data_IF_163877003424
#
_entry.id   IF_163877003424
#
_cell.length_a   1.000
_cell.length_b   1.000
_cell.length_c   1.000
_cell.angle_alpha   90.00
_cell.angle_beta   90.00
_cell.angle_gamma   90.00
#
_symmetry.space_group_name_H-M   'P 1'
#
loop_
_entity.id
_entity.type
_entity.pdbx_description
1 polymer ?
#
# COMPACT_ATOMS: atom_id res chain seq x y z
N UNK A 1 -11.73 49.39 -25.21
CA UNK A 1 -10.33 48.66 -25.03
C UNK A 1 -10.04 48.29 -23.63
N UNK A 2 -10.29 46.65 -23.03
CA UNK A 2 -10.74 46.40 -21.39
C UNK A 2 -9.06 46.13 -21.32
N UNK A 3 -9.08 47.08 -19.91
CA UNK A 3 -7.58 47.12 -19.45
C UNK A 3 -7.36 45.44 -18.47
N UNK A 4 -6.31 44.66 -18.94
CA UNK A 4 -5.97 43.53 -18.54
C UNK A 4 -5.47 43.59 -16.73
N UNK A 5 -5.97 43.83 -15.67
CA UNK A 5 -5.96 43.86 -14.07
C UNK A 5 -4.56 43.75 -14.44
N UNK A 6 -3.61 44.08 -13.67
CA UNK A 6 -1.93 43.86 -13.43
C UNK A 6 -2.24 42.83 -12.10
N UNK A 7 -1.66 41.72 -12.41
CA UNK A 7 -1.92 40.32 -11.15
C UNK A 7 -1.03 41.05 -9.91
N UNK A 8 -1.45 40.86 -9.18
CA UNK A 8 -0.82 41.33 -7.75
C UNK A 8 -0.33 40.32 -6.91
N UNK A 9 0.55 39.82 -6.97
CA UNK A 9 0.95 38.48 -6.33
C UNK A 9 0.51 38.58 -4.81
N UNK A 10 1.47 39.59 -3.89
CA UNK A 10 0.90 39.64 -2.84
C UNK A 10 -0.73 39.44 -1.79
N UNK A 11 -1.03 40.52 -3.13
CA UNK A 11 -2.37 40.50 -2.54
C UNK A 11 -3.39 39.12 -2.66
N UNK A 12 -3.23 38.68 -4.28
CA UNK A 12 -3.78 37.49 -4.33
C UNK A 12 -3.00 36.17 -3.22
N UNK A 13 -1.82 36.25 -2.54
CA UNK A 13 -1.61 35.25 -1.56
C UNK A 13 -1.85 35.63 -0.15
N UNK A 14 -2.50 36.92 -0.14
CA UNK A 14 -3.08 37.32 1.63
C UNK A 14 -4.57 37.04 1.54
N UNK A 15 -5.28 37.16 0.81
CA UNK A 15 -6.34 36.21 0.10
C UNK A 15 -6.55 34.90 0.03
N UNK A 16 -5.29 34.45 -0.49
CA UNK A 16 -5.21 32.93 -0.74
C UNK A 16 -5.16 32.14 1.09
N UNK A 17 -4.71 32.50 2.03
CA UNK A 17 -3.98 32.66 3.39
C UNK A 17 -5.43 33.00 4.43
N UNK A 18 -5.97 34.12 3.84
CA UNK A 18 -7.40 34.41 4.41
C UNK A 18 -9.21 33.43 3.92
N UNK A 19 -8.81 33.73 2.89
CA UNK A 19 -9.96 32.73 2.41
C UNK A 19 -9.59 30.42 2.92
N UNK A 20 -8.39 30.67 3.18
CA UNK A 20 -7.76 29.02 3.11
C UNK A 20 -8.89 27.89 3.24
N UNK A 21 -9.51 28.10 4.44
CA UNK A 21 -10.49 27.08 5.12
C UNK A 21 -11.49 27.24 4.17
N UNK A 22 -12.60 28.32 3.94
CA UNK A 22 -13.69 28.08 2.98
C UNK A 22 -13.43 27.87 1.86
N UNK A 23 -11.99 27.87 1.07
CA UNK A 23 -11.70 27.59 -0.12
C UNK A 23 -11.53 25.95 -0.23
N UNK A 24 -10.83 25.41 1.10
CA UNK A 24 -10.80 23.88 1.34
C UNK A 24 -12.36 23.67 1.18
N UNK A 25 -13.39 23.81 2.20
CA UNK A 25 -14.45 23.24 2.14
C UNK A 25 -15.17 23.01 0.82
N UNK A 26 -14.85 24.17 0.07
CA UNK A 26 -15.39 24.55 -1.67
C UNK A 26 -15.16 23.62 -2.24
N UNK A 27 -13.65 23.86 -2.36
CA UNK A 27 -13.24 22.48 -3.00
C UNK A 27 -13.36 21.15 -2.70
N UNK A 28 -13.69 20.71 -1.45
CA UNK A 28 -14.07 19.41 -1.18
C UNK A 28 -15.02 19.07 -1.53
N UNK A 29 -16.80 20.22 -0.80
CA UNK A 29 -18.09 20.15 -1.96
C UNK A 29 -17.82 19.81 -3.08
N UNK A 30 -17.35 20.74 -3.77
CA UNK A 30 -17.22 20.72 -5.31
C UNK A 30 -16.67 19.65 -5.88
N UNK A 31 -15.71 18.89 -5.43
CA UNK A 31 -14.75 17.49 -5.91
C UNK A 31 -15.57 16.32 -5.78
N UNK A 32 -16.83 16.46 -4.21
CA UNK A 32 -18.18 15.50 -3.99
C UNK A 32 -18.98 15.00 -5.16
N UNK A 33 -19.56 16.67 -5.52
CA UNK A 33 -20.18 16.22 -6.70
C UNK A 33 -19.69 16.18 -8.34
N UNK A 34 -18.67 16.89 -8.38
CA UNK A 34 -17.73 16.27 -9.06
C UNK A 34 -17.46 14.86 -9.67
N UNK A 35 -17.05 14.11 -8.75
CA UNK A 35 -16.89 12.68 -8.66
C UNK A 35 -18.22 12.28 -8.90
N UNK A 36 -19.10 12.38 -8.34
CA UNK A 36 -20.63 11.37 -8.15
C UNK A 36 -20.98 11.73 -9.58
N UNK A 37 -20.83 12.86 -10.28
CA UNK A 37 -21.63 13.34 -11.62
C UNK A 37 -20.38 12.99 -12.63
N UNK A 38 -18.93 12.26 -12.52
CA UNK A 38 -18.41 11.51 -13.35
C UNK A 38 -17.24 10.45 -12.55
N UNK A 39 -18.21 9.92 -12.74
CA UNK A 39 -17.66 8.41 -11.82
C UNK A 39 -16.21 7.41 -12.63
N UNK A 40 -16.76 7.48 -13.97
CA UNK A 40 -15.44 7.01 -14.83
C UNK A 40 -14.31 8.02 -15.24
N UNK A 41 -14.74 8.77 -14.84
CA UNK A 41 -13.14 9.70 -14.98
C UNK A 41 -12.47 9.55 -13.27
N UNK A 42 -13.29 9.70 -12.60
CA UNK A 42 -12.24 9.49 -11.07
C UNK A 42 -11.93 7.87 -11.25
N UNK A 43 -12.53 6.81 -11.99
CA UNK A 43 -12.13 5.27 -11.72
C UNK A 43 -10.41 5.65 -12.40
N UNK A 44 -10.62 6.10 -13.80
CA UNK A 44 -9.49 6.26 -14.40
C UNK A 44 -8.54 7.30 -14.02
N UNK A 45 -8.25 8.09 -13.08
CA UNK A 45 -7.63 8.97 -12.38
C UNK A 45 -6.99 8.00 -11.45
N UNK A 46 -7.93 7.45 -10.62
CA UNK A 46 -7.30 6.32 -9.97
C UNK A 46 -6.74 5.34 -10.18
N UNK A 47 -6.89 4.84 -11.28
CA UNK A 47 -6.11 3.54 -12.20
C UNK A 47 -4.32 4.03 -12.63
N UNK A 48 -4.97 5.78 -13.13
CA UNK A 48 -3.46 6.30 -13.49
C UNK A 48 -2.91 6.35 -12.59
N UNK A 49 -3.14 7.01 -11.64
CA UNK A 49 -2.59 7.16 -10.16
C UNK A 49 -2.01 5.98 -9.64
N UNK A 50 -2.92 5.12 -9.22
CA UNK A 50 -1.74 3.67 -8.75
C UNK A 50 -0.78 2.69 -10.19
N UNK A 51 -1.04 3.23 -11.11
CA UNK A 51 -0.59 2.81 -12.07
C UNK A 51 1.24 3.19 -12.06
N UNK A 52 0.96 4.86 -11.87
CA UNK A 52 2.34 5.56 -11.68
C UNK A 52 2.89 5.99 -10.67
N UNK A 53 1.96 5.37 -9.06
CA UNK A 53 2.68 5.74 -8.11
C UNK A 53 2.90 4.30 -7.29
N UNK A 54 3.30 3.37 -8.10
CA UNK A 54 3.33 1.85 -7.38
C UNK A 54 4.30 1.09 -6.23
N UNK A 55 5.67 2.22 -6.39
CA UNK A 55 6.52 2.32 -5.03
C UNK A 55 6.01 2.98 -3.80
N UNK A 56 4.87 3.67 -4.48
CA UNK A 56 5.01 4.94 -3.61
C UNK A 56 3.97 4.55 -2.45
N UNK A 57 2.89 3.75 -3.16
CA UNK A 57 1.80 2.35 -2.75
C UNK A 57 2.27 1.34 -2.16
N UNK A 58 3.09 0.55 -2.58
CA UNK A 58 4.28 -0.15 -2.00
C UNK A 58 4.86 -0.19 -0.60
N UNK A 59 5.41 0.60 -0.30
CA UNK A 59 5.88 1.58 0.85
C UNK A 59 4.64 1.77 2.14
N UNK A 60 4.17 2.90 1.43
CA UNK A 60 2.96 3.10 2.31
C UNK A 60 2.42 1.77 2.96
N UNK A 61 1.83 1.00 2.20
CA UNK A 61 0.78 -0.10 2.62
C UNK A 61 2.02 -0.96 3.69
N UNK A 62 3.36 -0.97 3.22
CA UNK A 62 4.18 -2.49 4.25
C UNK A 62 4.45 -1.49 5.20
N UNK A 63 4.73 0.01 5.19
CA UNK A 63 4.93 0.72 6.92
C UNK A 63 3.63 1.24 7.85
N UNK A 64 2.16 0.47 6.95
CA UNK A 64 0.90 0.50 7.52
C UNK A 64 1.10 -0.75 8.41
N UNK A 65 1.42 -1.72 7.68
CA UNK A 65 0.92 -3.37 7.80
C UNK A 65 1.61 -4.20 8.65
N UNK A 66 3.20 -4.10 8.43
CA UNK A 66 4.24 -4.48 8.85
C UNK A 66 5.35 -3.50 9.25
N UNK A 67 5.17 -2.21 9.87
CA UNK A 67 6.03 -1.05 10.22
C UNK A 67 7.58 -0.89 9.70
N UNK A 68 7.64 -1.49 8.18
CA UNK A 68 8.63 -1.09 7.51
C UNK A 68 8.51 -0.50 6.20
N UNK A 69 9.62 0.03 5.87
CA UNK A 69 10.05 0.65 4.44
C UNK A 69 10.13 0.00 3.54
N UNK A 70 9.94 0.07 2.21
CA UNK A 70 10.75 -0.68 1.02
C UNK A 70 11.91 -0.76 0.98
N UNK A 71 12.64 0.08 1.43
CA UNK A 71 14.09 -0.12 1.69
C UNK A 71 14.51 -1.37 2.22
N UNK A 72 13.76 -1.51 3.72
CA UNK A 72 14.17 -2.56 4.60
C UNK A 72 13.47 -3.59 4.48
N UNK A 73 12.13 -3.76 3.22
CA UNK A 73 11.76 -4.87 2.57
C UNK A 73 12.98 -5.80 1.26
N UNK A 74 13.21 -5.17 1.20
CA UNK A 74 14.24 -4.76 -0.23
C UNK A 74 15.45 -5.72 0.88
N UNK A 75 15.94 -5.23 1.32
CA UNK A 75 17.23 -5.86 2.40
C UNK A 75 17.13 -6.99 3.03
N UNK A 76 15.29 -7.49 3.27
CA UNK A 76 15.10 -8.90 3.76
C UNK A 76 15.18 -9.62 2.57
N UNK A 77 14.76 -9.40 1.50
CA UNK A 77 14.98 -9.78 -0.10
C UNK A 77 16.22 -10.37 -0.57
N UNK A 78 16.82 -9.44 0.20
CA UNK A 78 18.49 -9.73 -0.83
C UNK A 78 19.61 -10.96 0.25
N UNK A 79 19.15 -10.83 1.82
CA UNK A 79 19.21 -11.29 2.56
C UNK A 79 19.10 -12.70 2.46
N UNK A 80 18.14 -13.23 2.28
CA UNK A 80 17.28 -14.37 1.66
C UNK A 80 17.42 -14.91 -0.02
N UNK A 81 19.02 -13.66 -0.52
CA UNK A 81 19.34 -14.30 -1.54
C UNK A 81 18.05 -14.61 -2.70
N UNK A 82 17.28 -12.97 -3.02
CA UNK A 82 16.02 -13.60 -3.51
C UNK A 82 14.50 -14.56 -3.58
N UNK A 83 15.10 -15.51 -2.63
CA UNK A 83 14.42 -16.51 -2.19
C UNK A 83 12.89 -16.46 -1.28
N UNK A 84 12.04 -17.60 -1.39
CA UNK A 84 11.01 -17.68 -0.45
C UNK A 84 11.90 -18.52 0.65
N UNK A 85 11.59 -18.04 1.90
CA UNK A 85 12.33 -18.65 3.37
C UNK A 85 12.13 -20.06 3.41
N UNK A 86 10.76 -20.52 2.71
CA UNK A 86 10.24 -21.79 3.20
C UNK A 86 10.62 -22.74 2.08
N UNK A 87 10.68 -22.46 0.58
CA UNK A 87 11.03 -23.35 -0.32
C UNK A 87 11.68 -22.86 -1.31
N UNK A 88 12.66 -21.84 -0.48
CA UNK A 88 13.76 -21.35 -1.33
C UNK A 88 13.92 -20.65 -3.03
N UNK A 89 12.79 -20.82 -3.64
CA UNK A 89 12.66 -20.52 -4.77
C UNK A 89 12.73 -19.39 -4.86
N UNK A 90 13.48 -18.75 -5.58
CA UNK A 90 13.85 -17.37 -6.38
C UNK A 90 12.37 -16.92 -6.97
N UNK A 91 12.30 -15.59 -6.31
CA UNK A 91 11.36 -14.86 -6.99
C UNK A 91 11.00 -14.47 -8.27
N UNK A 92 11.79 -14.80 -9.18
CA UNK A 92 11.42 -15.05 -10.78
C UNK A 92 10.29 -16.12 -10.73
N UNK A 93 10.68 -17.35 -9.83
CA UNK A 93 9.48 -18.37 -10.15
C UNK A 93 8.16 -18.33 -10.12
N UNK A 94 7.99 -16.72 -9.07
CA UNK A 94 6.38 -16.32 -9.08
C UNK A 94 5.92 -15.41 -9.48
N UNK A 95 4.96 -15.37 -10.02
CA UNK A 95 3.68 -13.96 -10.44
C UNK A 95 3.96 -12.57 -9.98
N UNK A 96 4.16 -13.21 -8.35
CA UNK A 96 3.80 -11.79 -7.21
C UNK A 96 5.33 -11.60 -6.76
N UNK A 97 5.65 -10.69 -6.00
CA UNK A 97 6.99 -10.47 -5.45
C UNK A 97 5.97 -11.13 -4.20
N UNK A 98 7.43 -11.96 -2.97
CA UNK A 98 6.67 -12.46 -1.69
C UNK A 98 6.71 -11.71 -1.01
N UNK A 99 5.16 -12.08 -0.10
CA UNK A 99 4.56 -11.84 0.82
C UNK A 99 5.72 -11.59 2.47
N UNK A 100 5.38 -10.26 2.94
CA UNK A 100 5.91 -10.57 4.86
C UNK A 100 5.47 -11.13 5.44
N UNK A 101 5.60 -12.19 6.24
CA UNK A 101 5.80 -13.16 7.24
C UNK A 101 6.14 -12.51 8.08
N UNK A 102 5.20 -12.53 9.33
CA UNK A 102 4.87 -12.68 10.86
C UNK A 102 4.39 -12.95 11.36
N UNK A 103 5.35 -13.42 12.68
CA UNK A 103 4.74 -13.39 13.79
C UNK A 103 3.19 -13.08 14.29
N UNK A 104 2.07 -13.40 14.27
CA UNK A 104 0.67 -13.13 14.63
C UNK A 104 0.62 -12.29 16.28
N UNK A 105 1.25 -12.47 17.03
CA UNK A 105 1.10 -12.60 18.77
C UNK A 105 1.91 -11.12 18.73
N UNK A 106 3.78 -11.08 17.97
CA UNK A 106 4.72 -10.38 18.60
C UNK A 106 4.54 -9.31 17.65
N UNK A 107 3.95 -9.67 16.18
CA UNK A 107 4.38 -8.47 15.24
C UNK A 107 5.68 -9.04 14.61
N UNK A 108 6.80 -9.71 14.99
CA UNK A 108 7.41 -9.70 14.57
C UNK A 108 8.21 -10.08 12.95
N UNK A 109 8.85 -9.65 12.35
CA UNK A 109 9.11 -10.24 10.74
C UNK A 109 10.25 -11.55 11.07
N UNK A 110 9.60 -12.28 10.35
CA UNK A 110 9.61 -13.68 10.23
C UNK A 110 10.74 -13.63 8.80
N UNK A 111 10.48 -13.19 7.70
CA UNK A 111 10.62 -13.28 6.74
C UNK A 111 10.05 -13.47 5.38
N UNK A 112 10.23 -13.45 4.11
CA UNK A 112 9.57 -13.18 2.84
C UNK A 112 9.44 -14.33 2.66
N UNK A 113 7.74 -14.77 1.92
CA UNK A 113 7.41 -16.16 1.73
C UNK A 113 6.44 -15.78 0.25
N UNK A 114 6.49 -16.81 -0.53
CA UNK A 114 5.94 -17.18 -2.02
C UNK A 114 4.61 -17.14 -1.10
N UNK A 115 3.51 -16.93 -2.20
CA UNK A 115 1.83 -16.94 -1.54
C UNK A 115 0.94 -18.35 -1.12
N UNK A 116 1.80 -19.20 -1.98
CA UNK A 116 1.91 -20.74 -1.51
C UNK A 116 2.47 -20.68 -0.01
N UNK A 117 3.58 -20.94 0.16
CA UNK A 117 4.32 -20.96 1.49
C UNK A 117 3.31 -20.13 2.84
N UNK A 118 3.02 -18.66 2.64
CA UNK A 118 2.35 -18.00 3.27
C UNK A 118 1.25 -18.30 3.84
N UNK A 119 0.06 -18.69 2.81
CA UNK A 119 -0.87 -19.69 3.04
C UNK A 119 -1.17 -20.58 3.43
N UNK A 120 -0.52 -21.47 3.53
CA UNK A 120 0.03 -22.94 3.74
C UNK A 120 0.39 -22.72 5.45
N UNK A 121 1.59 -22.12 6.13
CA UNK A 121 1.96 -21.36 7.09
C UNK A 121 0.85 -21.29 7.74
N UNK A 122 -0.05 -20.23 7.13
CA UNK A 122 -1.29 -19.65 8.25
C UNK A 122 -2.26 -20.83 8.66
N UNK A 123 -2.73 -21.65 7.44
CA UNK A 123 -3.65 -22.73 7.54
C UNK A 123 -3.02 -23.45 8.84
N UNK A 124 -1.02 -23.99 8.83
CA UNK A 124 -0.69 -24.65 9.49
C UNK A 124 -0.86 -24.32 10.87
N UNK A 125 -0.81 -23.13 11.28
CA UNK A 125 -0.71 -22.34 12.83
C UNK A 125 -2.17 -22.27 13.18
N UNK A 126 -3.05 -21.96 12.50
CA UNK A 126 -4.15 -22.29 13.40
C UNK A 126 -5.05 -23.09 13.84
N UNK A 127 -4.65 -24.47 12.33
CA UNK A 127 -4.83 -25.88 12.60
C UNK A 127 -3.91 -26.89 13.29
N UNK A 128 -2.80 -26.30 13.74
CA UNK A 128 -1.51 -27.60 14.50
C UNK A 128 -2.63 -28.50 15.07
N UNK A 129 -3.06 -27.98 16.25
CA UNK A 129 -3.37 -28.97 17.88
C UNK A 129 -4.47 -30.27 16.10
N UNK A 130 -5.00 -29.75 15.64
CA UNK A 130 -6.12 -30.83 15.54
C UNK A 130 -5.21 -31.81 14.09
N UNK A 131 -4.50 -31.06 13.42
CA UNK A 131 -3.40 -32.01 12.78
C UNK A 131 -3.37 -32.70 13.34
N UNK A 132 -2.45 -32.22 14.75
CA UNK A 132 -1.40 -33.43 15.38
C UNK A 132 -2.44 -34.73 15.91
N UNK A 133 -3.63 -34.60 16.32
CA UNK A 133 -4.77 -35.36 16.84
C UNK A 133 -5.10 -36.29 16.14
N UNK A 134 -5.23 -35.41 14.39
CA UNK A 134 -5.03 -36.19 13.34
C UNK A 134 -4.23 -37.76 13.04
N UNK A 135 -2.97 -36.96 12.94
CA UNK A 135 -2.00 -37.66 12.43
C UNK A 135 -1.54 -38.70 13.66
N UNK A 136 -1.72 -38.71 14.96
CA UNK A 136 -1.49 -39.18 16.39
C UNK A 136 -2.67 -40.40 16.82
N UNK A 137 -3.32 -40.60 15.50
CA UNK A 137 -4.37 -41.79 15.97
C UNK A 137 -3.82 -42.81 15.70
N UNK A 138 -3.47 -43.30 17.12
CA UNK A 138 -3.60 -44.15 17.96
C UNK A 138 -5.02 -44.96 17.97
#
# INVERSE_FOLDING_TARGET
MVTRRKYNKEASQKYYQEHKEERKDYSRKWRKEYNKKYPEKQKQSSKNYRKNNKEKIRDHLLKRRFGITLEEYNQILENQNYCCKICERHESKFKISLAVDHDHETGKIRGLLCSKCNTTLGWYEIYKNRFDKHIKRE
#
